data_IF_151495960982
#
_entry.id   IF_151495960982
#
_cell.length_a   1.000
_cell.length_b   1.000
_cell.length_c   1.000
_cell.angle_alpha   90.00
_cell.angle_beta   90.00
_cell.angle_gamma   90.00
#
_symmetry.space_group_name_H-M   'P 1'
#
loop_
_entity.id
_entity.type
_entity.pdbx_description
1 polymer ?
#
# COMPACT_ATOMS: atom_id res chain seq x y z
N UNK A 1 -24.84 -9.52 2.90
CA UNK A 1 -24.37 -8.49 1.86
C UNK A 1 -22.83 -9.13 1.52
N UNK A 2 -21.95 -8.55 0.79
CA UNK A 2 -21.02 -9.33 -0.36
C UNK A 2 -20.19 -8.12 0.15
N UNK A 3 -18.80 -9.12 -0.31
CA UNK A 3 -17.41 -8.29 -0.17
C UNK A 3 -16.82 -8.28 -1.03
N UNK A 4 -16.10 -6.95 -1.42
CA UNK A 4 -14.60 -6.90 -2.91
C UNK A 4 -13.86 -6.34 -1.72
N UNK A 5 -12.37 -7.14 -2.33
CA UNK A 5 -11.32 -6.65 -2.21
C UNK A 5 -10.47 -6.07 -3.23
N UNK A 6 -9.99 -5.51 -3.02
CA UNK A 6 -9.42 -4.24 -4.64
C UNK A 6 -7.78 -3.84 -4.08
N UNK A 7 -6.90 -4.35 -4.68
CA UNK A 7 -5.41 -4.07 -4.59
C UNK A 7 -5.17 -4.13 -2.92
N UNK A 8 -5.70 -5.36 -1.79
CA UNK A 8 -5.53 -5.54 -0.67
C UNK A 8 -4.42 -6.20 -0.07
N UNK A 9 -3.98 -5.51 0.90
CA UNK A 9 -3.00 -6.42 1.47
C UNK A 9 -2.76 -7.50 2.38
N UNK A 10 -4.46 -8.06 2.76
CA UNK A 10 -4.26 -9.60 3.36
C UNK A 10 -3.87 -10.80 1.82
N UNK A 11 -3.15 -11.66 2.91
CA UNK A 11 -3.30 -11.89 4.32
C UNK A 11 -2.11 -11.24 4.60
N UNK A 12 -0.92 -11.59 4.52
CA UNK A 12 0.51 -10.66 5.20
C UNK A 12 1.36 -10.00 3.90
N UNK A 13 1.75 -8.92 3.79
CA UNK A 13 2.38 -8.40 2.98
C UNK A 13 4.17 -8.82 3.28
N UNK A 14 4.67 -8.12 4.96
CA UNK A 14 5.87 -8.79 5.40
C UNK A 14 6.37 -10.30 5.13
N UNK A 15 7.89 -10.43 4.30
CA UNK A 15 8.13 -11.36 4.43
C UNK A 15 8.15 -12.31 5.41
N UNK A 16 8.08 -13.51 5.88
CA UNK A 16 8.73 -14.31 7.32
C UNK A 16 8.68 -15.77 6.58
N UNK A 17 9.38 -16.88 7.53
CA UNK A 17 9.73 -18.23 7.35
C UNK A 17 8.17 -18.42 6.68
N UNK A 18 7.04 -18.37 7.01
CA UNK A 18 5.54 -18.66 6.76
C UNK A 18 5.13 -17.86 5.53
N UNK A 19 5.76 -16.60 5.19
CA UNK A 19 5.83 -15.96 3.88
C UNK A 19 6.97 -15.54 3.28
N UNK A 20 7.47 -16.99 2.58
CA UNK A 20 8.85 -16.14 1.91
C UNK A 20 8.56 -15.45 1.06
N UNK A 21 7.90 -15.34 0.09
CA UNK A 21 7.72 -14.54 -1.25
C UNK A 21 7.12 -13.24 -0.83
N UNK A 22 7.05 -12.64 0.60
CA UNK A 22 6.16 -11.36 1.08
C UNK A 22 7.71 -10.40 0.68
N UNK A 23 6.98 -9.40 1.07
CA UNK A 23 8.27 -7.73 0.91
C UNK A 23 9.32 -7.65 2.26
N UNK A 24 10.29 -7.90 1.81
CA UNK A 24 11.36 -7.82 3.23
C UNK A 24 10.99 -6.30 4.35
N UNK A 25 11.78 -6.46 5.31
CA UNK A 25 10.78 -5.39 6.08
C UNK A 25 11.47 -4.12 6.01
N UNK A 26 12.70 -4.00 5.37
CA UNK A 26 13.69 -2.58 5.15
C UNK A 26 13.16 -1.63 4.04
N UNK A 27 11.67 -2.69 2.99
CA UNK A 27 10.85 -1.80 2.13
C UNK A 27 10.32 -1.25 3.23
N UNK A 28 9.41 -1.63 4.02
CA UNK A 28 8.29 -0.95 4.97
C UNK A 28 9.38 0.12 6.38
N UNK A 29 10.38 -0.33 6.65
CA UNK A 29 11.20 0.93 7.26
C UNK A 29 12.06 2.36 6.18
N UNK A 30 11.81 2.17 5.21
CA UNK A 30 11.98 2.44 3.99
C UNK A 30 10.68 3.82 3.79
N UNK A 31 9.83 3.45 3.86
CA UNK A 31 8.45 4.07 3.74
C UNK A 31 8.40 4.84 5.45
N UNK A 32 8.57 4.15 6.04
CA UNK A 32 8.29 4.92 7.52
C UNK A 32 9.55 6.26 7.62
N UNK A 33 10.91 5.78 7.13
CA UNK A 33 11.71 6.48 7.52
C UNK A 33 11.26 7.91 6.63
N UNK A 34 10.91 8.05 4.97
CA UNK A 34 10.43 8.81 3.98
C UNK A 34 9.42 10.02 4.43
N UNK A 35 8.29 8.71 5.25
CA UNK A 35 7.13 9.70 6.21
C UNK A 35 7.62 10.54 7.25
N UNK A 36 8.47 10.18 8.07
CA UNK A 36 9.10 11.08 9.11
C UNK A 36 10.47 11.61 8.76
N UNK A 37 11.01 11.57 7.71
CA UNK A 37 12.15 12.89 7.43
C UNK A 37 11.38 13.75 6.54
N UNK A 38 10.60 13.77 5.17
CA UNK A 38 9.91 14.55 4.21
C UNK A 38 8.77 13.40 3.98
N UNK A 39 7.74 13.73 4.04
CA UNK A 39 6.64 13.17 3.77
C UNK A 39 5.56 13.62 2.50
N UNK A 40 6.39 14.94 2.52
CA UNK A 40 5.36 15.95 1.29
C UNK A 40 6.34 15.48 0.19
N UNK A 41 7.85 15.70 0.22
CA UNK A 41 8.34 14.78 -1.24
C UNK A 41 8.18 13.45 -1.08
N UNK A 42 7.73 12.61 -0.24
CA UNK A 42 7.32 11.36 -0.61
C UNK A 42 6.35 11.12 -1.14
N UNK A 43 4.61 11.81 -0.80
CA UNK A 43 3.52 11.57 -1.02
C UNK A 43 3.54 11.85 -2.60
N UNK A 44 4.74 12.73 -3.07
CA UNK A 44 4.44 13.13 -4.50
C UNK A 44 5.21 12.02 -5.13
N UNK A 45 6.44 11.92 -4.41
CA UNK A 45 7.21 10.80 -5.62
C UNK A 45 6.51 9.42 -5.79
N UNK A 46 6.22 8.76 -4.46
CA UNK A 46 5.40 6.99 -4.27
C UNK A 46 4.10 7.31 -5.21
N UNK A 47 3.45 8.51 -6.20
CA UNK A 47 2.54 8.23 -7.00
C UNK A 47 3.15 7.64 -8.41
N UNK A 48 4.53 7.68 -8.72
CA UNK A 48 4.71 7.20 -9.55
C UNK A 48 4.64 5.30 -10.14
N UNK A 49 5.33 4.83 -8.95
CA UNK A 49 4.40 3.54 -8.74
C UNK A 49 3.23 3.35 -8.64
N UNK A 50 2.41 4.75 -7.53
CA UNK A 50 0.81 3.22 -7.69
C UNK A 50 0.11 4.03 -8.32
N UNK A 51 0.55 4.15 -9.56
CA UNK A 51 -0.48 4.37 -10.17
C UNK A 51 0.29 4.23 -11.81
N UNK A 52 1.84 3.23 -11.63
CA UNK A 52 2.40 2.94 -12.91
C UNK A 52 2.47 4.29 -13.52
N UNK A 53 2.70 5.49 -13.15
CA UNK A 53 3.44 6.13 -14.10
C UNK A 53 5.05 5.99 -14.55
N UNK A 54 5.83 5.22 -13.66
CA UNK A 54 7.00 5.09 -13.88
C UNK A 54 6.85 3.76 -15.16
N UNK A 55 5.65 3.45 -15.75
CA UNK A 55 5.91 2.37 -17.30
C UNK A 55 6.13 3.43 -17.87
N UNK A 56 6.85 2.32 -19.08
CA UNK A 56 7.15 2.84 -20.46
C UNK A 56 5.72 3.08 -21.45
N UNK A 57 5.62 4.42 -21.77
CA UNK A 57 4.56 4.36 -22.67
C UNK A 57 3.04 5.62 -21.56
N UNK A 58 3.44 4.97 -20.40
CA UNK A 58 2.30 6.00 -19.23
C UNK A 58 2.41 7.27 -19.46
N UNK A 59 0.92 7.57 -19.55
CA UNK A 59 0.64 9.39 -19.90
C UNK A 59 0.41 10.00 -18.21
N UNK A 60 1.71 10.01 -17.87
CA UNK A 60 1.26 10.89 -15.81
C UNK A 60 0.36 11.96 -15.81
N UNK A 61 -0.52 11.69 -15.25
CA UNK A 61 -1.63 12.54 -14.87
C UNK A 61 -0.97 13.52 -13.72
N UNK A 62 -0.73 14.51 -13.32
CA UNK A 62 -0.08 14.99 -12.16
C UNK A 62 -1.59 16.15 -11.65
N UNK A 63 -2.25 15.98 -12.36
CA UNK A 63 -3.71 16.12 -11.27
C UNK A 63 -3.85 15.15 -10.51
N UNK A 64 -4.11 13.70 -10.87
CA UNK A 64 -4.43 12.60 -9.98
C UNK A 64 -2.84 12.84 -8.91
N UNK A 65 -1.93 13.36 -9.43
CA UNK A 65 -0.38 13.30 -8.22
C UNK A 65 -0.55 14.01 -7.16
N UNK A 66 -1.39 15.46 -8.08
CA UNK A 66 -1.52 16.31 -6.84
C UNK A 66 -2.48 16.32 -5.85
N UNK A 67 -3.74 15.25 -6.82
CA UNK A 67 -4.69 15.18 -5.45
C UNK A 67 -3.71 13.80 -4.54
N UNK A 68 -3.47 13.27 -5.00
CA UNK A 68 -2.82 12.04 -3.78
C UNK A 68 -1.88 12.71 -2.79
N UNK A 69 -1.39 13.58 -3.57
CA UNK A 69 -0.59 14.29 -2.41
C UNK A 69 -1.14 15.26 -1.33
N UNK A 70 -1.85 15.81 -2.08
CA UNK A 70 -2.85 16.65 -1.15
C UNK A 70 -4.23 16.02 -0.30
N UNK A 71 -4.16 14.88 -0.14
CA UNK A 71 -5.00 14.07 0.43
C UNK A 71 -3.77 13.47 1.74
N UNK A 72 -2.66 13.20 1.51
CA UNK A 72 -1.72 12.68 2.15
C UNK A 72 -1.13 13.97 3.11
N UNK A 73 -1.46 15.07 2.65
CA UNK A 73 -1.38 15.99 3.36
C UNK A 73 -1.70 16.27 4.38
N UNK A 74 -3.23 15.99 4.11
CA UNK A 74 -4.17 16.60 5.26
C UNK A 74 -4.33 15.35 6.17
N UNK A 75 -3.95 14.59 6.02
CA UNK A 75 -3.66 13.16 7.05
C UNK A 75 -2.50 13.87 8.52
N UNK A 76 -2.97 12.69 9.31
CA UNK A 76 -2.25 12.71 10.70
C UNK A 76 -0.60 12.28 10.48
N UNK A 77 0.61 12.85 10.89
CA UNK A 77 1.71 12.30 10.54
C UNK A 77 2.36 10.95 11.11
N UNK A 78 1.35 11.21 12.37
CA UNK A 78 1.50 9.39 13.84
C UNK A 78 0.58 8.55 12.78
N UNK A 79 -0.71 8.98 12.19
CA UNK A 79 -1.02 8.04 11.88
C UNK A 79 -0.70 7.23 10.45
N UNK A 80 -0.36 8.48 9.48
CA UNK A 80 0.68 7.16 8.12
C UNK A 80 1.50 6.64 8.98
N UNK A 81 2.38 7.10 9.72
CA UNK A 81 3.43 6.34 9.99
C UNK A 81 3.03 5.01 10.39
N UNK A 82 2.67 5.10 11.88
CA UNK A 82 1.83 4.28 12.20
C UNK A 82 1.11 2.94 11.46
N UNK A 83 0.14 3.49 10.41
CA UNK A 83 -0.18 2.54 9.61
C UNK A 83 0.76 2.04 8.92
N UNK A 84 1.99 2.01 8.48
CA UNK A 84 2.84 0.99 7.77
C UNK A 84 3.35 -0.57 8.46
N UNK A 85 2.60 -0.11 10.31
CA UNK A 85 2.67 -1.08 10.43
C UNK A 85 1.61 -2.44 10.66
N UNK A 86 0.19 -1.41 10.75
CA UNK A 86 -1.13 -2.60 10.18
C UNK A 86 -1.32 -2.97 9.09
N UNK A 87 -1.17 -2.24 8.14
CA UNK A 87 -0.95 -2.93 6.26
C UNK A 87 0.41 -3.57 5.74
N UNK A 88 1.07 -4.10 7.02
CA UNK A 88 2.45 -4.60 6.36
C UNK A 88 2.49 -5.99 7.18
N UNK A 89 2.68 -5.49 8.31
CA UNK A 89 3.33 -6.70 9.08
C UNK A 89 1.75 -7.49 10.32
N UNK A 90 0.78 -7.30 10.36
CA UNK A 90 -0.37 -7.71 10.57
C UNK A 90 -0.84 -8.82 9.65
N UNK A 91 -0.69 -10.20 9.95
CA UNK A 91 -1.26 -11.18 9.47
C UNK A 91 -2.74 -11.12 9.84
N UNK A 92 -3.53 -10.94 8.80
CA UNK A 92 -5.10 -11.46 8.63
C UNK A 92 -5.66 -12.46 8.18
N UNK A 93 -4.89 -14.02 8.03
CA UNK A 93 -4.86 -15.06 7.68
C UNK A 93 -5.91 -15.52 8.41
N UNK A 94 -5.90 -15.43 10.11
CA UNK A 94 -7.13 -15.94 10.38
C UNK A 94 -8.78 -15.26 10.28
N UNK A 95 -8.90 -14.20 10.00
CA UNK A 95 -9.40 -13.68 9.53
C UNK A 95 -10.31 -13.48 8.57
N UNK A 96 -9.22 -13.94 7.19
CA UNK A 96 -9.83 -13.98 5.94
C UNK A 96 -10.71 -15.70 6.38
N UNK A 97 -10.32 -16.22 6.85
CA UNK A 97 -10.89 -17.70 7.24
C UNK A 97 -12.08 -17.93 8.03
N UNK A 98 -12.50 -16.53 8.72
CA UNK A 98 -13.48 -16.27 9.25
C UNK A 98 -15.16 -15.73 7.80
N UNK A 99 -14.42 -15.46 6.88
CA UNK A 99 -15.07 -14.84 5.69
C UNK A 99 -16.35 -15.75 5.41
N UNK A 100 -17.72 -15.77 5.90
CA UNK A 100 -18.83 -16.91 5.27
C UNK A 100 -19.88 -15.94 3.89
N UNK A 101 -19.20 -15.11 3.91
CA UNK A 101 -19.94 -14.44 2.66
C UNK A 101 -19.38 -14.32 0.99
N UNK A 102 -20.16 -14.17 0.11
CA UNK A 102 -19.75 -14.46 -1.08
C UNK A 102 -18.44 -13.01 -1.70
N UNK A 103 -17.47 -13.24 -1.91
CA UNK A 103 -16.42 -12.37 -1.68
C UNK A 103 -15.47 -11.85 -3.11
N UNK A 104 -15.13 -10.91 -3.82
CA UNK A 104 -14.30 -10.74 -5.09
C UNK A 104 -13.09 -10.41 -4.72
N UNK A 105 -11.86 -10.84 -5.35
CA UNK A 105 -10.89 -10.30 -5.19
C UNK A 105 -10.36 -9.82 -7.02
N UNK A 106 -9.78 -8.65 -6.83
CA UNK A 106 -9.55 -8.04 -7.54
C UNK A 106 -7.84 -7.50 -7.81
N UNK A 107 -6.65 -7.78 -8.43
CA UNK A 107 -5.73 -7.01 -8.56
C UNK A 107 -4.83 -7.37 -9.49
N UNK A 108 -3.99 -6.16 -9.53
CA UNK A 108 -3.40 -5.85 -11.18
C UNK A 108 -2.03 -6.89 -11.22
N UNK A 109 -1.79 -7.39 -11.95
CA UNK A 109 -0.52 -8.22 -11.89
C UNK A 109 0.60 -7.41 -12.22
N UNK A 110 0.54 -6.17 -12.13
CA UNK A 110 1.90 -5.29 -12.45
C UNK A 110 1.55 -4.06 -10.88
N UNK A 111 0.82 -4.48 -9.83
CA UNK A 111 1.09 -3.50 -8.80
C UNK A 111 2.35 -3.52 -8.10
N UNK A 112 2.82 -2.40 -7.70
CA UNK A 112 4.02 -2.01 -7.51
C UNK A 112 3.81 -1.29 -5.86
N UNK A 113 2.92 -1.37 -5.15
CA UNK A 113 2.67 -0.91 -3.73
C UNK A 113 2.72 -2.29 -2.93
#
# INVERSE_FOLDING_TARGET
AKMVFVAAVPPLMLKTAANPEGTPLEVFDGIRKSTAEDRSQFFLDITMPFYGFNRDGAKVNEGLRHDFWRLGMMGSIKAEYDCVHEFSEVDYTEDLKKIDKPTLVIHGNDDQI
#
